data_IF_929184150932
#
_entry.id   IF_929184150932
#
_cell.length_a   1.000
_cell.length_b   1.000
_cell.length_c   1.000
_cell.angle_alpha   90.00
_cell.angle_beta   90.00
_cell.angle_gamma   90.00
#
_symmetry.space_group_name_H-M   'P 1'
#
loop_
_entity.id
_entity.type
_entity.pdbx_description
1 polymer ?
#
# COMPACT_ATOMS: atom_id res chain seq x y z
N UNK A 1 13.32 -7.49 -4.96
CA UNK A 1 12.02 -8.05 -5.58
C UNK A 1 11.89 -8.20 -7.44
N UNK A 2 12.81 -8.28 -8.05
CA UNK A 2 13.26 -8.26 -9.48
C UNK A 2 12.24 -8.26 -10.42
N UNK A 3 11.00 -6.96 -10.22
CA UNK A 3 10.85 -6.33 -11.30
C UNK A 3 11.31 -5.04 -11.54
N UNK A 4 11.92 -4.93 -12.91
CA UNK A 4 12.74 -3.76 -12.80
C UNK A 4 12.16 -2.96 -14.44
N UNK A 5 11.35 -1.90 -14.39
CA UNK A 5 11.15 -1.58 -15.75
C UNK A 5 11.26 0.59 -15.51
N UNK A 6 10.76 0.95 -17.15
CA UNK A 6 11.02 2.11 -17.27
C UNK A 6 9.98 2.69 -17.56
N UNK A 7 9.84 4.17 -17.35
CA UNK A 7 8.78 5.32 -18.19
C UNK A 7 9.00 5.82 -19.52
N UNK A 8 8.10 5.74 -19.78
CA UNK A 8 8.01 5.99 -21.25
C UNK A 8 6.51 7.28 -21.39
N UNK A 9 6.64 7.52 -22.53
CA UNK A 9 5.58 9.07 -22.67
C UNK A 9 4.26 7.99 -23.33
N UNK A 10 3.94 6.67 -23.22
CA UNK A 10 2.90 5.98 -23.32
C UNK A 10 2.55 5.85 -22.10
N UNK A 11 3.50 5.53 -20.67
CA UNK A 11 2.72 5.51 -19.19
C UNK A 11 3.74 4.88 -18.46
N UNK A 12 3.52 4.51 -17.20
CA UNK A 12 4.36 4.39 -16.16
C UNK A 12 4.84 2.80 -16.45
N UNK A 13 6.25 2.56 -16.48
CA UNK A 13 6.33 1.05 -16.03
C UNK A 13 6.06 -0.02 -17.16
N UNK A 14 6.02 0.67 -18.39
CA UNK A 14 5.34 -0.60 -19.29
C UNK A 14 5.98 -1.27 -20.25
N UNK A 15 7.54 -0.99 -19.74
CA UNK A 15 8.26 -1.41 -20.58
C UNK A 15 9.65 -1.55 -19.44
N UNK A 16 9.21 -3.41 -18.77
CA UNK A 16 9.99 -3.71 -17.94
C UNK A 16 10.13 -5.61 -17.97
N UNK A 17 10.87 -5.83 -17.47
CA UNK A 17 11.73 -7.47 -16.84
C UNK A 17 11.17 -7.99 -15.31
N UNK A 18 11.33 -9.12 -15.22
CA UNK A 18 11.98 -10.05 -14.30
C UNK A 18 13.32 -10.42 -13.95
N UNK A 19 14.19 -9.44 -13.05
CA UNK A 19 15.85 -9.76 -13.28
C UNK A 19 16.02 -9.71 -12.12
N UNK A 20 16.17 -10.73 -11.00
CA UNK A 20 16.90 -10.55 -9.67
C UNK A 20 18.30 -9.85 -9.97
N UNK A 21 18.03 -8.94 -8.90
CA UNK A 21 19.52 -8.09 -8.20
C UNK A 21 20.41 -9.49 -7.63
N UNK A 22 21.75 -9.37 -8.01
CA UNK A 22 22.78 -10.04 -7.40
C UNK A 22 23.11 -9.51 -5.69
N UNK A 23 23.02 -8.15 -5.55
CA UNK A 23 23.38 -8.03 -4.27
C UNK A 23 22.35 -6.88 -3.72
N UNK A 24 21.54 -6.64 -2.88
CA UNK A 24 21.46 -5.26 -2.62
C UNK A 24 21.48 -4.46 -1.42
N UNK A 25 21.89 -3.67 -1.57
CA UNK A 25 22.67 -2.72 -0.21
C UNK A 25 21.57 -1.51 -0.12
N UNK A 26 21.75 -1.60 0.94
CA UNK A 26 20.43 -0.72 1.56
C UNK A 26 21.17 0.89 2.73
N UNK A 27 22.14 1.09 2.46
CA UNK A 27 22.97 2.08 3.53
C UNK A 27 21.66 3.02 4.00
N UNK A 28 21.73 3.05 5.55
CA UNK A 28 20.56 4.13 6.04
C UNK A 28 20.80 5.38 6.28
N UNK A 29 22.08 5.71 6.15
CA UNK A 29 22.83 7.42 6.33
C UNK A 29 22.48 8.40 4.68
N UNK A 30 22.25 7.26 3.95
CA UNK A 30 21.43 7.94 2.84
C UNK A 30 19.84 8.67 2.94
N UNK A 31 19.35 8.24 4.44
CA UNK A 31 17.65 8.99 4.61
C UNK A 31 17.99 9.95 5.40
N UNK A 32 19.26 10.13 5.82
CA UNK A 32 19.45 11.64 6.72
C UNK A 32 18.95 12.68 6.40
N UNK A 33 19.40 12.56 4.89
CA UNK A 33 19.14 13.74 4.08
C UNK A 33 17.91 13.69 3.09
N UNK A 34 16.87 13.01 3.62
CA UNK A 34 15.91 12.97 2.93
C UNK A 34 14.78 13.95 3.55
N UNK A 35 13.97 14.46 2.76
CA UNK A 35 13.05 15.23 3.51
C UNK A 35 11.96 14.14 4.24
N UNK A 36 11.05 15.15 4.86
CA UNK A 36 9.94 14.25 5.90
C UNK A 36 9.01 13.98 5.37
N UNK A 37 8.87 14.28 4.26
CA UNK A 37 7.71 14.32 3.01
C UNK A 37 7.98 12.56 2.40
N UNK A 38 9.24 12.51 2.16
CA UNK A 38 10.15 11.22 1.43
C UNK A 38 10.21 10.36 2.11
N UNK A 39 10.14 10.63 3.34
CA UNK A 39 10.81 9.28 4.28
C UNK A 39 8.99 8.70 4.84
N UNK A 40 8.05 9.71 5.16
CA UNK A 40 6.66 9.23 5.15
C UNK A 40 6.14 8.38 4.20
N UNK A 41 6.38 8.88 2.98
CA UNK A 41 6.12 8.37 1.70
C UNK A 41 6.42 6.94 1.57
N UNK A 42 7.81 6.95 2.06
CA UNK A 42 8.55 5.32 2.12
C UNK A 42 7.62 4.65 3.37
N UNK A 43 7.85 5.17 4.41
CA UNK A 43 6.99 4.76 5.52
C UNK A 43 5.64 3.94 5.30
N UNK A 44 4.84 4.68 4.13
CA UNK A 44 3.84 3.48 3.89
C UNK A 44 4.02 2.55 3.48
N UNK A 45 4.65 1.77 2.42
CA UNK A 45 5.20 0.80 2.22
C UNK A 45 5.84 -0.13 3.16
N UNK A 46 6.56 0.48 4.39
CA UNK A 46 6.53 -0.56 5.97
C UNK A 46 5.80 -0.79 6.44
N UNK A 47 4.84 -0.03 6.21
CA UNK A 47 3.52 0.13 7.37
C UNK A 47 2.77 -1.02 6.69
N UNK A 48 2.36 -0.92 5.46
CA UNK A 48 1.89 -2.09 4.75
C UNK A 48 1.88 -3.10 5.32
N UNK A 49 3.85 -3.50 5.02
CA UNK A 49 4.48 -5.01 5.21
C UNK A 49 3.84 -5.19 7.13
N UNK A 50 3.49 -4.33 8.02
CA UNK A 50 3.43 -4.45 8.91
C UNK A 50 2.06 -5.32 9.58
N UNK A 51 0.96 -4.29 8.17
CA UNK A 51 -0.39 -4.58 8.37
C UNK A 51 -0.53 -6.29 7.95
N UNK A 52 0.38 -6.08 6.92
CA UNK A 52 0.07 -7.51 5.93
C UNK A 52 0.70 -9.02 6.31
N UNK A 53 1.43 -9.24 7.72
CA UNK A 53 2.34 -9.97 8.05
C UNK A 53 3.36 -9.91 9.29
N UNK A 54 4.32 -8.42 9.13
CA UNK A 54 5.69 -8.38 9.78
C UNK A 54 5.16 -7.94 10.77
N UNK A 55 4.84 -8.77 12.09
CA UNK A 55 4.00 -8.20 13.36
C UNK A 55 5.40 -7.47 14.02
N UNK A 56 6.65 -7.78 13.90
CA UNK A 56 7.71 -7.00 14.84
C UNK A 56 7.71 -5.27 14.11
N UNK A 57 7.48 -5.11 12.91
CA UNK A 57 7.21 -3.81 12.14
C UNK A 57 5.44 -3.01 13.01
N UNK A 58 4.52 -3.97 13.10
CA UNK A 58 3.89 -3.48 13.65
C UNK A 58 3.65 -3.10 14.93
N UNK A 59 4.31 -3.68 16.21
CA UNK A 59 5.14 -3.36 17.31
C UNK A 59 5.85 -2.11 17.37
N UNK A 60 6.22 -2.32 16.71
CA UNK A 60 7.54 -0.65 16.56
C UNK A 60 7.02 -0.09 16.44
N UNK A 61 5.99 -0.04 15.08
CA UNK A 61 5.12 1.45 14.91
C UNK A 61 4.16 1.63 15.63
N UNK A 62 3.44 0.92 16.53
CA UNK A 62 3.05 1.01 17.72
C UNK A 62 3.22 1.92 19.10
N UNK A 63 4.35 1.17 19.08
CA UNK A 63 5.08 1.72 20.36
C UNK A 63 5.58 3.03 20.04
N UNK A 64 6.02 3.45 18.60
CA UNK A 64 6.57 4.86 18.49
C UNK A 64 5.88 5.81 17.51
N UNK A 65 6.37 7.14 17.29
CA UNK A 65 6.22 8.12 16.56
C UNK A 65 6.88 8.63 15.34
N UNK A 66 6.29 9.22 14.66
CA UNK A 66 7.45 9.97 13.46
C UNK A 66 8.94 10.20 14.03
N UNK A 67 9.16 11.04 14.88
CA UNK A 67 10.49 11.49 15.61
C UNK A 67 10.89 10.23 15.80
N UNK A 68 10.66 9.05 16.89
CA UNK A 68 11.12 8.31 17.62
C UNK A 68 12.04 7.51 15.93
N UNK A 69 11.48 7.18 15.08
CA UNK A 69 11.44 6.23 14.06
C UNK A 69 12.87 6.70 13.38
N UNK A 70 12.84 7.99 13.25
CA UNK A 70 14.10 8.87 12.63
C UNK A 70 15.25 8.45 13.26
N UNK A 71 15.27 7.98 14.46
CA UNK A 71 16.73 7.53 14.99
C UNK A 71 17.35 6.30 14.19
N UNK A 72 18.89 6.03 13.69
CA UNK A 72 19.42 5.55 12.89
C UNK A 72 19.01 4.00 13.46
N UNK A 73 18.70 3.34 14.69
CA UNK A 73 18.71 2.34 14.96
C UNK A 73 17.10 1.51 14.68
N UNK A 74 16.19 2.83 14.81
CA UNK A 74 14.90 2.57 14.09
C UNK A 74 14.84 2.02 12.90
N UNK A 75 15.08 3.32 11.90
CA UNK A 75 15.44 3.41 10.75
C UNK A 75 15.54 2.03 10.20
N UNK A 76 17.25 1.23 10.79
CA UNK A 76 17.74 0.34 10.43
C UNK A 76 17.10 -0.72 10.11
N UNK A 77 15.89 -0.86 11.53
CA UNK A 77 15.19 -1.98 11.77
C UNK A 77 14.10 -2.25 10.68
N UNK A 78 13.30 -0.84 10.05
CA UNK A 78 12.50 -1.23 9.73
C UNK A 78 12.87 -1.56 8.37
N UNK A 79 14.03 -0.64 7.77
CA UNK A 79 14.15 -1.17 6.43
C UNK A 79 14.99 -2.37 6.54
N UNK A 80 15.70 -2.99 7.61
CA UNK A 80 16.14 -4.69 7.52
C UNK A 80 14.79 -5.45 7.46
N UNK A 81 13.40 -5.49 8.36
CA UNK A 81 12.45 -6.03 8.57
C UNK A 81 11.58 -6.24 7.00
N UNK A 82 11.54 -4.81 6.90
CA UNK A 82 10.93 -4.50 5.60
C UNK A 82 11.40 -5.05 4.20
N UNK A 83 12.60 -5.01 4.25
CA UNK A 83 13.39 -5.87 3.01
C UNK A 83 13.44 -7.34 3.25
N UNK A 84 13.57 -7.65 4.49
CA UNK A 84 13.27 -9.27 4.77
C UNK A 84 12.26 -10.05 4.59
N UNK A 85 10.64 -9.07 4.94
CA UNK A 85 9.48 -9.76 4.57
C UNK A 85 9.35 -9.86 3.17
N UNK A 86 9.46 -8.87 2.53
CA UNK A 86 9.15 -8.53 0.94
C UNK A 86 10.16 -9.73 0.44
N UNK A 87 11.62 -10.02 0.67
CA UNK A 87 12.48 -10.79 0.20
C UNK A 87 11.37 -12.90 0.52
N UNK A 88 11.02 -13.06 1.42
CA UNK A 88 10.58 -14.11 1.77
C UNK A 88 9.15 -14.49 0.72
N UNK A 89 8.56 -13.33 1.21
CA UNK A 89 7.54 -13.32 -0.18
C UNK A 89 7.63 -13.71 -1.63
N UNK A 90 8.66 -12.94 -2.04
CA UNK A 90 9.05 -12.91 -3.15
C UNK A 90 10.03 -14.52 -3.94
N UNK A 91 10.87 -15.20 -2.87
CA UNK A 91 11.00 -16.51 -2.68
C UNK A 91 10.50 -17.55 -3.05
N UNK A 92 9.09 -17.04 -2.11
CA UNK A 92 8.04 -18.23 -2.67
C UNK A 92 6.99 -17.72 -3.61
N UNK A 93 7.06 -16.56 -4.54
CA UNK A 93 6.48 -16.18 -5.53
C UNK A 93 7.15 -15.16 -6.46
N UNK A 94 8.30 -15.51 -7.58
CA UNK A 94 8.77 -14.64 -7.70
C UNK A 94 7.88 -14.22 -8.66
N UNK A 95 7.26 -14.71 -9.73
CA UNK A 95 6.79 -13.89 -10.45
C UNK A 95 4.88 -13.39 -10.57
N UNK A 96 4.52 -13.33 -9.35
CA UNK A 96 3.57 -12.81 -9.03
C UNK A 96 2.59 -13.91 -9.43
N UNK A 97 2.37 -15.35 -9.46
CA UNK A 97 1.59 -15.69 -9.73
C UNK A 97 0.73 -16.37 -8.97
N UNK A 98 0.17 -15.81 -7.87
CA UNK A 98 -0.53 -15.80 -6.27
C UNK A 98 -0.34 -14.85 -5.19
N UNK A 99 0.95 -15.80 -4.39
CA UNK A 99 1.11 -15.16 -3.33
C UNK A 99 1.54 -13.75 -3.11
N UNK A 100 2.50 -12.97 -3.91
CA UNK A 100 3.13 -11.97 -4.26
C UNK A 100 2.35 -10.79 -4.15
N UNK A 101 1.28 -11.20 -4.40
CA UNK A 101 -0.43 -10.46 -4.52
C UNK A 101 -0.88 -9.68 -3.63
N UNK A 102 -0.18 -10.29 -2.13
CA UNK A 102 -0.54 -9.65 -0.94
C UNK A 102 0.04 -8.44 -0.76
N UNK A 103 1.67 -8.24 -1.76
CA UNK A 103 2.09 -6.95 -1.19
C UNK A 103 1.46 -5.91 -2.42
N UNK A 104 0.16 -6.20 -2.94
CA UNK A 104 -0.49 -5.34 -3.58
C UNK A 104 -1.67 -4.56 -2.43
N UNK A 105 -1.74 -4.95 -1.18
CA UNK A 105 -2.77 -4.45 -0.79
C UNK A 105 -2.60 -2.52 -0.14
N UNK A 106 -3.62 -1.84 -0.15
CA UNK A 106 -3.61 -0.50 -0.84
C UNK A 106 -3.27 -0.12 -1.96
N UNK A 107 -2.83 -1.11 -2.91
CA UNK A 107 -2.46 -0.73 -4.25
C UNK A 107 -3.47 -0.83 -5.11
N UNK A 108 -4.93 -1.23 -5.14
CA UNK A 108 -5.50 -1.16 -6.06
C UNK A 108 -5.96 0.29 -6.23
N UNK A 109 -6.94 0.93 -4.94
CA UNK A 109 -7.21 2.25 -4.51
C UNK A 109 -6.56 3.30 -4.76
N UNK A 110 -5.06 2.42 -4.35
CA UNK A 110 -3.83 3.79 -4.19
C UNK A 110 -3.67 4.07 -5.85
N UNK A 111 -3.11 2.62 -6.99
CA UNK A 111 -3.14 3.50 -8.37
C UNK A 111 -3.97 3.86 -8.85
N UNK A 112 -5.63 3.74 -8.77
CA UNK A 112 -6.21 4.40 -9.14
C UNK A 112 -6.68 6.10 -8.81
N UNK A 113 -5.90 6.19 -7.30
CA UNK A 113 -5.78 7.40 -6.82
C UNK A 113 -4.26 8.31 -7.80
N UNK A 114 -3.61 7.45 -8.02
CA UNK A 114 -2.23 8.50 -8.67
C UNK A 114 -2.65 8.37 -10.49
N UNK A 115 -3.54 7.25 -10.74
CA UNK A 115 -4.14 7.54 -12.52
C UNK A 115 -4.90 8.81 -12.24
N UNK A 116 -6.08 8.76 -11.57
CA UNK A 116 -7.13 10.06 -11.99
C UNK A 116 -6.54 11.50 -11.89
N UNK A 117 -5.14 11.17 -10.99
CA UNK A 117 -4.36 12.56 -10.15
C UNK A 117 -3.24 12.85 -11.56
N UNK A 118 -3.58 12.12 -13.04
CA UNK A 118 -2.38 11.96 -13.44
C UNK A 118 -0.59 11.69 -12.77
N UNK A 119 -0.85 11.27 -11.98
CA UNK A 119 0.60 11.06 -10.73
C UNK A 119 0.86 12.81 -10.43
N UNK A 120 0.18 13.21 -10.16
CA UNK A 120 0.92 15.36 -10.12
C UNK A 120 -0.13 14.89 -8.58
N UNK A 121 0.57 15.75 -7.69
CA UNK A 121 0.21 16.16 -6.32
C UNK A 121 -0.28 15.01 -5.20
N UNK A 122 0.41 14.19 -5.35
CA UNK A 122 0.48 13.26 -4.63
C UNK A 122 1.50 12.04 -4.53
N UNK A 123 2.47 12.20 -3.67
CA UNK A 123 3.25 10.75 -3.37
C UNK A 123 2.95 9.65 -3.49
N UNK A 124 3.70 8.62 -3.74
CA UNK A 124 3.18 6.88 -3.94
C UNK A 124 2.40 6.73 -2.59
N UNK A 125 3.62 6.95 -1.83
CA UNK A 125 2.90 6.15 -0.35
C UNK A 125 1.86 7.18 0.31
N UNK A 126 1.61 8.08 0.03
CA UNK A 126 0.04 8.56 -0.09
C UNK A 126 -1.09 7.91 -0.54
N UNK A 127 -0.85 7.83 -1.85
CA UNK A 127 -1.74 7.39 -2.41
C UNK A 127 -2.17 5.96 -2.04
N UNK A 128 -0.97 4.85 -1.83
CA UNK A 128 -1.19 3.49 -0.41
C UNK A 128 -1.55 3.66 0.44
N UNK A 129 -1.51 4.75 1.24
CA UNK A 129 -1.85 4.69 2.29
C UNK A 129 -3.63 4.97 2.04
N UNK A 130 -3.68 6.25 1.10
CA UNK A 130 -5.49 6.32 1.11
C UNK A 130 -6.16 4.67 0.64
N UNK A 131 -5.33 4.40 -0.09
CA UNK A 131 -5.82 2.42 -0.61
C UNK A 131 -5.96 1.31 0.56
N UNK A 132 -4.80 1.53 1.47
CA UNK A 132 -4.72 0.92 2.53
C UNK A 132 -6.03 1.18 3.31
N UNK A 133 -6.49 2.43 3.43
CA UNK A 133 -7.39 2.61 4.34
C UNK A 133 -8.82 2.49 3.65
N UNK A 134 -9.06 2.52 2.67
CA UNK A 134 -10.12 1.94 1.72
C UNK A 134 -10.36 0.48 1.89
N UNK A 135 -8.85 -0.42 1.36
CA UNK A 135 -9.13 -1.68 1.74
C UNK A 135 -9.23 -2.40 3.33
N UNK A 136 -8.68 -1.49 3.93
CA UNK A 136 -9.35 -2.01 5.35
C UNK A 136 -10.45 -2.08 5.85
N UNK A 137 -11.61 -0.80 5.31
CA UNK A 137 -12.56 -0.66 5.10
C UNK A 137 -13.80 -1.69 4.82
N UNK A 138 -12.80 -1.93 3.48
CA UNK A 138 -13.79 -2.81 2.68
C UNK A 138 -13.40 -4.53 3.13
N UNK A 139 -12.18 -4.76 3.76
CA UNK A 139 -11.78 -5.68 4.68
C UNK A 139 -12.99 -5.77 5.81
N UNK A 140 -13.94 -4.93 6.23
CA UNK A 140 -14.20 -4.98 7.60
C UNK A 140 -15.76 -4.82 6.96
N UNK A 141 -16.47 -4.58 6.13
CA UNK A 141 -17.37 -4.70 5.49
C UNK A 141 -17.81 -5.88 4.51
N UNK A 142 -16.71 -6.55 4.41
CA UNK A 142 -16.96 -8.40 4.03
C UNK A 142 -16.72 -9.12 5.26
N UNK A 143 -16.75 -8.81 5.98
CA UNK A 143 -16.94 -9.60 7.56
C UNK A 143 -15.44 -10.07 7.78
N UNK A 144 -14.08 -9.83 6.79
CA UNK A 144 -13.51 -10.55 7.35
C UNK A 144 -12.22 -9.85 8.30
N UNK A 145 -12.29 -8.56 8.58
CA UNK A 145 -11.23 -8.09 9.89
C UNK A 145 -12.67 -7.31 11.07
N UNK A 146 -12.19 -7.40 11.78
CA UNK A 146 -12.19 -6.56 13.15
C UNK A 146 -12.00 -5.40 13.21
N UNK A 147 -13.33 -4.84 13.22
CA UNK A 147 -13.18 -2.81 13.08
C UNK A 147 -12.39 -2.29 14.04
N UNK A 148 -12.01 -2.85 15.38
CA UNK A 148 -11.01 -1.82 16.09
C UNK A 148 -9.69 -2.47 15.94
N UNK A 149 -8.99 -3.45 14.96
CA UNK A 149 -8.27 -3.46 14.44
C UNK A 149 -7.90 -2.32 12.79
N UNK A 150 -8.61 -2.77 12.13
CA UNK A 150 -8.83 -2.33 10.65
C UNK A 150 -8.42 -0.49 11.66
N UNK A 151 -9.31 0.20 12.86
CA UNK A 151 -8.84 1.40 13.59
C UNK A 151 -7.51 1.63 13.87
N UNK A 152 -7.00 0.34 14.58
CA UNK A 152 -5.51 0.58 14.81
C UNK A 152 -4.81 0.64 13.66
N UNK A 153 -4.91 -0.05 12.94
CA UNK A 153 -4.20 0.50 11.36
C UNK A 153 -4.35 1.48 10.81
N UNK A 154 -5.33 2.75 10.67
CA UNK A 154 -5.98 3.86 9.86
C UNK A 154 -4.99 4.72 11.49
N UNK A 155 -5.11 4.84 12.55
CA UNK A 155 -4.70 5.68 13.79
C UNK A 155 -2.70 5.19 13.26
N UNK A 156 -2.70 4.33 12.69
CA UNK A 156 -0.96 4.22 12.54
C UNK A 156 -0.91 5.35 11.24
N UNK A 157 -1.78 5.05 10.16
CA UNK A 157 -0.88 5.84 9.11
C UNK A 157 -1.00 7.13 9.52
N UNK A 158 -2.28 7.84 10.24
CA UNK A 158 -2.24 8.98 10.52
C UNK A 158 -1.39 9.64 11.68
N UNK A 159 -0.83 8.77 12.57
CA UNK A 159 0.02 9.00 13.34
C UNK A 159 1.46 9.02 12.67
N UNK A 160 2.19 8.31 11.69
CA UNK A 160 2.81 8.77 10.58
C UNK A 160 2.89 9.59 9.92
N UNK A 161 1.85 10.36 10.02
CA UNK A 161 1.71 12.06 8.90
C UNK A 161 1.20 11.14 7.58
N UNK A 162 0.73 9.96 7.35
CA UNK A 162 -0.04 9.41 6.18
C UNK A 162 -2.06 9.66 6.15
N UNK A 163 -1.77 10.96 5.51
CA UNK A 163 -3.44 11.43 5.28
C UNK A 163 -4.48 9.73 4.96
N UNK A 164 -5.43 9.60 5.28
CA UNK A 164 -6.52 9.03 4.96
C UNK A 164 -7.95 9.29 4.22
N UNK A 165 -7.85 10.72 4.28
CA UNK A 165 -8.92 11.11 3.55
C UNK A 165 -8.62 12.36 2.55
N UNK A 166 -9.20 12.46 1.40
CA UNK A 166 -8.14 13.44 -0.09
C UNK A 166 -9.53 14.06 -0.35
N UNK A 167 -9.67 15.84 0.01
CA UNK A 167 -10.89 16.01 -1.13
C UNK A 167 -10.48 16.36 -2.49
N UNK A 168 -11.82 16.30 -3.17
CA UNK A 168 -11.33 16.56 -4.78
C UNK A 168 -11.25 15.37 -5.27
N UNK A 169 -11.47 13.90 -5.16
CA UNK A 169 -11.42 12.84 -5.45
C UNK A 169 -13.04 12.73 -5.99
N UNK A 170 -12.82 11.74 -7.17
CA UNK A 170 -14.43 11.83 -7.71
C UNK A 170 -14.28 10.14 -7.79
N UNK A 171 -15.57 9.53 -6.97
CA UNK A 171 -15.35 8.11 -6.72
C UNK A 171 -15.98 7.71 -8.11
N UNK A 172 -16.37 8.03 -9.18
CA UNK A 172 -17.17 7.54 -10.37
C UNK A 172 -15.39 7.33 -11.78
N UNK A 173 -14.61 8.10 -11.45
CA UNK A 173 -13.44 8.46 -11.89
C UNK A 173 -12.19 7.41 -11.32
N UNK A 174 -12.66 6.94 -9.73
CA UNK A 174 -11.61 5.85 -8.94
C UNK A 174 -12.16 4.51 -9.36
N UNK A 175 -13.59 4.53 -9.95
CA UNK A 175 -14.00 3.28 -10.16
C UNK A 175 -13.45 2.92 -11.85
N UNK A 176 -13.45 3.33 -12.10
CA UNK A 176 -13.39 3.49 -13.62
C UNK A 176 -11.65 3.18 -13.91
N UNK A 177 -10.93 3.90 -13.27
CA UNK A 177 -9.61 3.58 -13.24
C UNK A 177 -8.79 1.94 -12.38
N UNK A 178 -10.18 1.90 -11.51
CA UNK A 178 -9.57 0.33 -10.95
C UNK A 178 -9.86 -0.64 -11.92
N UNK A 179 -11.39 -0.59 -12.75
CA UNK A 179 -11.42 -1.27 -14.01
C UNK A 179 -10.34 -1.39 -14.97
N UNK A 180 -9.87 -0.28 -15.12
CA UNK A 180 -8.81 -0.46 -16.27
C UNK A 180 -7.38 -0.74 -16.21
N UNK A 181 -6.69 -1.29 -14.64
CA UNK A 181 -6.03 -1.35 -14.56
C UNK A 181 -5.86 -3.21 -14.36
N UNK A 182 -6.70 -3.44 -14.81
CA UNK A 182 -6.51 -4.89 -14.71
C UNK A 182 -7.75 -5.66 -15.26
N UNK A 183 -7.02 -6.05 -16.80
CA UNK A 183 -7.32 -7.02 -17.85
C UNK A 183 -8.19 -8.15 -16.98
N UNK A 184 -9.22 -8.20 -16.86
CA UNK A 184 -9.93 -9.18 -15.59
C UNK A 184 -10.87 -9.98 -16.92
N UNK A 185 -11.32 -11.01 -16.81
CA UNK A 185 -12.21 -11.81 -17.66
C UNK A 185 -14.01 -11.83 -17.04
N UNK A 186 -14.27 -10.36 -16.04
CA UNK A 186 -15.77 -9.95 -15.75
C UNK A 186 -15.72 -8.41 -15.07
N UNK A 187 -14.81 -7.65 -15.61
CA UNK A 187 -14.56 -6.17 -15.76
C UNK A 187 -14.92 -5.99 -13.84
N UNK A 188 -14.81 -6.79 -12.94
CA UNK A 188 -14.66 -6.40 -11.42
C UNK A 188 -13.06 -6.09 -10.74
N UNK A 189 -13.33 -5.55 -10.13
CA UNK A 189 -11.84 -4.84 -9.28
C UNK A 189 -10.85 -6.25 -8.26
N UNK A 190 -10.37 -6.46 -8.88
CA UNK A 190 -9.45 -7.54 -7.28
C UNK A 190 -9.00 -7.03 -6.34
N UNK A 191 -8.87 -7.51 -5.23
CA UNK A 191 -8.42 -6.60 -4.31
C UNK A 191 -7.52 -7.85 -3.12
N UNK A 192 -6.30 -7.16 -2.67
CA UNK A 192 -5.75 -7.62 -1.71
C UNK A 192 -5.93 -7.46 -0.51
N UNK A 193 -7.03 -7.89 0.66
CA UNK A 193 -7.54 -7.97 1.76
C UNK A 193 -6.72 -8.35 3.02
N UNK A 194 -7.32 -7.80 4.16
CA UNK A 194 -7.28 -8.40 5.55
C UNK A 194 -7.99 -9.49 6.34
N UNK A 195 -7.85 -10.92 6.35
CA UNK A 195 -8.96 -11.61 6.98
C UNK A 195 -8.89 -11.79 8.69
N UNK A 196 -7.54 -11.27 9.13
CA UNK A 196 -7.24 -10.69 10.29
C UNK A 196 -6.13 -9.91 10.55
N UNK A 197 -5.55 -10.15 11.94
CA UNK A 197 -4.32 -9.37 11.98
C UNK A 197 -2.92 -9.70 11.47
N UNK A 198 -2.16 -9.39 10.62
CA UNK A 198 -1.32 -9.77 10.18
C UNK A 198 -1.59 -11.29 9.02
N UNK A 199 -2.81 -11.10 8.47
CA UNK A 199 -3.44 -12.50 7.64
C UNK A 199 -4.11 -11.78 6.04
N UNK A 200 -3.24 -12.07 5.23
CA UNK A 200 -3.65 -10.96 4.29
C UNK A 200 -4.10 -12.76 3.22
N UNK A 201 -5.59 -12.10 2.41
CA UNK A 201 -5.86 -12.54 1.32
C UNK A 201 -6.11 -12.11 0.06
N UNK A 202 -5.66 -12.44 -0.93
CA UNK A 202 -5.44 -11.93 -2.40
C UNK A 202 -6.50 -12.52 -3.12
N UNK A 203 -6.78 -11.57 -4.72
CA UNK A 203 -7.38 -11.94 -5.08
C UNK A 203 -8.86 -12.14 -4.98
N UNK A 204 -9.58 -11.09 -4.34
CA UNK A 204 -10.91 -10.85 -3.91
C UNK A 204 -11.72 -9.95 -4.32
N UNK A 205 -12.80 -10.51 -4.95
CA UNK A 205 -13.68 -9.84 -6.01
C UNK A 205 -14.34 -8.87 -4.71
N UNK A 206 -14.51 -7.97 -5.13
CA UNK A 206 -15.80 -7.32 -3.96
C UNK A 206 -16.38 -6.54 -5.02
N UNK A 207 -18.12 -7.03 -4.12
CA UNK A 207 -19.19 -5.87 -5.15
C UNK A 207 -19.03 -4.52 -5.64
N UNK A 208 -19.13 -3.74 -6.47
CA UNK A 208 -18.86 -2.24 -6.92
C UNK A 208 -19.55 -1.27 -6.22
N UNK A 209 -20.88 -1.62 -5.76
CA UNK A 209 -21.71 -0.83 -4.08
C UNK A 209 -20.99 -1.11 -3.47
N UNK A 210 -20.59 -2.02 -3.01
CA UNK A 210 -19.39 -2.04 -1.73
C UNK A 210 -18.00 -1.25 -1.58
N UNK A 211 -17.41 -1.36 -3.11
CA UNK A 211 -16.44 -0.43 -2.83
C UNK A 211 -16.75 1.42 -3.18
N UNK A 212 -17.82 1.69 -4.13
CA UNK A 212 -18.29 2.65 -4.01
C UNK A 212 -18.48 3.51 -2.95
N UNK A 213 -19.46 2.80 -2.08
CA UNK A 213 -19.99 3.39 -0.94
C UNK A 213 -18.49 3.70 0.35
N UNK A 214 -17.58 2.47 0.34
CA UNK A 214 -16.39 2.81 0.83
C UNK A 214 -15.17 4.13 0.34
N UNK A 215 -15.46 4.12 -1.10
CA UNK A 215 -14.60 5.02 -1.08
C UNK A 215 -15.59 6.20 -1.07
N UNK A 216 -16.57 6.54 -0.78
CA UNK A 216 -16.87 7.66 -0.96
C UNK A 216 -17.31 7.89 1.39
N UNK A 217 -17.14 7.11 1.81
CA UNK A 217 -17.31 7.18 2.77
C UNK A 217 -15.85 7.40 3.81
N UNK A 218 -14.83 6.74 3.61
CA UNK A 218 -13.85 6.63 4.09
C UNK A 218 -12.66 7.70 3.65
N UNK A 219 -12.38 7.34 2.22
CA UNK A 219 -11.17 8.18 1.66
C UNK A 219 -11.51 9.95 0.95
N UNK A 220 -12.70 9.82 0.12
CA UNK A 220 -13.47 10.63 -0.26
C UNK A 220 -13.78 12.03 1.08
N UNK A 221 -13.47 13.34 0.85
CA UNK A 221 -14.14 14.47 2.10
C UNK A 221 -14.64 15.09 0.91
N UNK A 222 -15.88 15.50 1.05
CA UNK A 222 -16.75 16.51 1.07
C UNK A 222 -15.88 17.73 0.29
N UNK A 223 -16.36 18.66 -0.92
CA UNK A 223 -15.88 19.57 -0.50
C UNK A 223 -16.15 21.12 0.30
#
# INVERSE_FOLDING_TARGET
GGKVAVNISAGKNIIGAFHQPALVVADIDFLGTLPDNELRNGLAEALKHAFIGENALFELFEKGDFDSIRKAESLMEIVYRSALFKSSVVERDEREGGLRAILNFGHTVGHAVESLLEYRGISHGQAVALGMAAELEISVRAGLLDRAHARRCTELLERYGLRIRRAGLDVDGLMAHMKYDKKTSLGRARFALLSGPGKPVYDREVLDDVVRAVLADTIVTGG
#
